data_IF_886377901386
#
_entry.id   IF_886377901386
#
_cell.length_a   1.000
_cell.length_b   1.000
_cell.length_c   1.000
_cell.angle_alpha   90.00
_cell.angle_beta   90.00
_cell.angle_gamma   90.00
#
_symmetry.space_group_name_H-M   'P 1'
#
loop_
_entity.id
_entity.type
_entity.pdbx_description
1 polymer ?
#
# COMPACT_ATOMS: atom_id res chain seq x y z
N UNK A 1 12.41 -9.56 6.76
CA UNK A 1 11.06 -8.65 6.50
C UNK A 1 11.59 -7.40 6.92
N UNK A 2 11.30 -6.41 6.33
CA UNK A 2 10.92 -4.90 6.97
C UNK A 2 9.56 -4.48 7.59
N UNK A 3 9.31 -4.18 8.37
CA UNK A 3 8.00 -3.92 9.18
C UNK A 3 8.19 -2.38 9.79
N UNK A 4 7.22 -1.49 9.80
CA UNK A 4 7.28 -0.17 9.83
C UNK A 4 5.32 0.20 10.08
N UNK A 5 5.06 1.21 10.89
CA UNK A 5 3.96 2.02 11.05
C UNK A 5 4.22 3.55 10.31
N UNK A 6 2.69 3.76 9.67
CA UNK A 6 2.61 4.90 9.43
C UNK A 6 1.16 5.50 9.46
N UNK A 7 1.03 6.85 9.75
CA UNK A 7 -0.04 7.27 10.30
C UNK A 7 -1.22 7.44 8.44
N UNK A 8 -2.36 8.38 8.65
CA UNK A 8 -2.99 8.79 7.94
C UNK A 8 -2.19 9.94 6.96
N UNK A 9 -2.38 9.81 5.67
CA UNK A 9 -1.24 10.13 4.55
C UNK A 9 -0.38 10.35 4.72
N UNK A 10 0.29 9.51 5.23
CA UNK A 10 1.68 9.14 5.08
C UNK A 10 2.18 7.90 4.27
N UNK A 11 3.47 7.89 3.40
CA UNK A 11 3.20 7.22 2.45
C UNK A 11 4.54 6.57 2.63
N UNK A 12 4.66 5.13 2.03
CA UNK A 12 6.26 4.47 1.38
C UNK A 12 6.30 4.03 0.11
N UNK A 13 7.94 4.09 0.03
CA UNK A 13 8.27 3.89 -1.61
C UNK A 13 8.71 2.78 -1.83
N UNK A 14 8.44 1.82 -2.73
CA UNK A 14 9.35 0.54 -2.88
C UNK A 14 9.70 0.78 -4.53
N UNK A 15 11.05 0.79 -4.59
CA UNK A 15 11.52 0.59 -5.78
C UNK A 15 11.64 1.56 -6.63
N UNK A 16 11.66 2.78 -5.69
CA UNK A 16 11.49 3.69 -6.65
C UNK A 16 10.07 4.44 -7.68
N UNK A 17 9.20 3.55 -7.65
CA UNK A 17 8.52 3.86 -8.93
C UNK A 17 6.95 3.00 -8.21
N UNK A 18 7.04 2.74 -6.70
CA UNK A 18 5.70 1.99 -6.08
C UNK A 18 5.73 3.15 -5.29
N UNK A 19 4.26 3.70 -4.82
CA UNK A 19 4.20 4.50 -3.86
C UNK A 19 2.90 3.99 -3.32
N UNK A 20 2.75 3.64 -1.25
CA UNK A 20 1.65 3.18 -1.16
C UNK A 20 1.33 4.10 -0.20
N UNK A 21 0.26 4.54 0.07
CA UNK A 21 -0.16 5.94 1.10
C UNK A 21 -1.65 5.44 2.06
N UNK A 22 -1.22 5.91 3.12
CA UNK A 22 -2.05 5.24 4.01
C UNK A 22 -3.91 6.08 3.86
N UNK A 23 -4.89 6.07 2.96
CA UNK A 23 -5.48 6.98 3.07
C UNK A 23 -6.37 7.42 3.36
N UNK A 24 -7.04 6.30 4.74
CA UNK A 24 -7.91 6.34 5.52
C UNK A 24 -7.23 5.16 7.43
N UNK A 25 -7.79 5.80 7.56
CA UNK A 25 -7.78 4.15 9.21
C UNK A 25 -9.13 4.62 9.68
N UNK A 26 -10.04 3.45 9.96
CA UNK A 26 -11.31 3.61 10.39
C UNK A 26 -11.14 2.05 11.09
N UNK A 27 -11.48 1.86 12.16
CA UNK A 27 -11.48 1.06 13.47
C UNK A 27 -10.64 -0.17 13.18
N UNK A 28 -10.59 -1.22 12.83
CA UNK A 28 -9.75 -1.67 12.67
C UNK A 28 -9.09 -2.23 11.26
N UNK A 29 -9.70 -1.51 10.47
CA UNK A 29 -9.33 -1.37 8.69
C UNK A 29 -8.50 0.10 8.31
N UNK A 30 -7.90 -0.41 7.42
CA UNK A 30 -6.94 0.67 6.81
C UNK A 30 -7.33 0.82 5.58
N UNK A 31 -6.90 2.04 4.63
CA UNK A 31 -7.52 1.74 3.19
C UNK A 31 -6.02 2.59 2.80
N UNK A 32 -5.85 1.32 1.79
CA UNK A 32 -4.34 1.74 0.72
C UNK A 32 -4.61 2.43 -0.30
N UNK A 33 -3.78 3.00 -0.88
CA UNK A 33 -4.14 3.66 -2.13
C UNK A 33 -2.39 3.10 -3.00
N UNK A 34 -2.50 2.76 -3.79
CA UNK A 34 -1.41 2.13 -4.40
C UNK A 34 -1.18 2.59 -5.69
N UNK A 35 0.16 3.45 -5.86
CA UNK A 35 0.23 3.75 -7.28
C UNK A 35 1.43 3.03 -7.70
N UNK A 36 1.41 2.18 -9.00
CA UNK A 36 2.69 1.72 -9.65
C UNK A 36 2.69 2.02 -10.97
N UNK A 37 3.41 1.81 -11.86
CA UNK A 37 3.40 1.11 -12.98
C UNK A 37 2.57 0.37 -13.84
N UNK A 38 1.78 0.42 -14.71
CA UNK A 38 0.73 -0.71 -15.63
C UNK A 38 1.34 -2.02 -15.56
N UNK A 39 3.03 -2.42 -15.30
CA UNK A 39 4.09 -3.24 -16.01
C UNK A 39 3.42 -4.10 -14.01
N UNK A 40 2.98 -3.89 -13.04
CA UNK A 40 3.08 -4.25 -11.75
C UNK A 40 1.52 -4.47 -11.78
N UNK A 41 1.19 -5.98 -11.36
CA UNK A 41 0.12 -6.20 -11.17
C UNK A 41 0.17 -5.97 -9.75
N UNK A 42 -0.95 -5.75 -9.41
CA UNK A 42 -1.61 -5.71 -7.63
C UNK A 42 -2.76 -6.53 -7.44
N UNK A 43 -2.01 -7.21 -6.23
CA UNK A 43 -3.80 -7.98 -6.24
C UNK A 43 -3.95 -7.61 -4.69
N UNK A 44 -5.08 -7.81 -3.94
CA UNK A 44 -5.17 -8.61 -2.68
C UNK A 44 -4.90 -9.92 -2.37
N UNK A 45 -4.37 -10.20 -1.64
CA UNK A 45 -3.65 -11.29 -0.79
C UNK A 45 -4.26 -12.84 -1.11
N UNK A 46 -5.81 -12.95 -1.06
CA UNK A 46 -6.78 -13.86 -0.89
C UNK A 46 -7.63 -13.64 -2.44
N UNK A 47 -7.08 -12.92 -3.23
CA UNK A 47 -7.32 -13.01 -4.45
C UNK A 47 -5.88 -13.70 -5.51
N UNK A 48 -5.29 -13.55 -4.86
CA UNK A 48 -4.21 -13.69 -6.10
C UNK A 48 -3.87 -15.74 -5.96
N UNK A 49 -3.91 -16.34 -7.30
CA UNK A 49 -3.99 -17.51 -7.29
C UNK A 49 -2.41 -18.37 -8.00
#
# INVERSE_FOLDING_TARGET
MLALSRKKDEAIVINDDIEITVIEIKGDQVKLGITAPKSVPIYRKEVYA
#
